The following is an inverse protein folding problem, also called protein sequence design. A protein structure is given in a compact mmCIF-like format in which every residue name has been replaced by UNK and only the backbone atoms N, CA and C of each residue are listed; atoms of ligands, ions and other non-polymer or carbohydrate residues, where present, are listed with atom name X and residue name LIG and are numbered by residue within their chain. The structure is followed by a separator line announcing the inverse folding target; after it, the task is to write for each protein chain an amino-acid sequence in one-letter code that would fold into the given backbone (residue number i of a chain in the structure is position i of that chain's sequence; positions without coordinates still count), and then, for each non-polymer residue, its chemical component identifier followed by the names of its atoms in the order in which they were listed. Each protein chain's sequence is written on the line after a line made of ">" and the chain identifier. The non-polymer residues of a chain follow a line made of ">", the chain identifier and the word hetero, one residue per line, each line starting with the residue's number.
data_IF_695037776455
#
_entry.id   IF_695037776455
#
_cell.length_a   1.000
_cell.length_b   1.000
_cell.length_c   1.000
_cell.angle_alpha   90.00
_cell.angle_beta   90.00
_cell.angle_gamma   90.00
#
_symmetry.space_group_name_H-M   'P 1'
#
loop_
_entity.id
_entity.type
_entity.pdbx_description
1 polymer ?
#
# COMPACT_ATOMS: atom_id res chain seq x y z
N UNK A 1 11.45 12.73 16.23
CA UNK A 1 10.48 13.58 15.88
C UNK A 1 9.12 12.95 15.96
N UNK A 2 7.72 13.51 16.71
CA UNK A 2 6.77 12.86 17.02
C UNK A 2 6.36 13.35 15.48
N UNK A 3 5.60 11.77 15.00
CA UNK A 3 4.47 12.17 13.69
C UNK A 3 4.02 13.45 13.79
N UNK A 4 3.53 13.95 12.92
CA UNK A 4 2.49 14.85 12.39
C UNK A 4 1.27 14.14 11.73
N UNK A 5 0.27 14.27 12.43
CA UNK A 5 -1.07 13.99 11.38
C UNK A 5 -1.63 15.18 11.23
N UNK A 6 -1.90 14.82 9.77
CA UNK A 6 -2.86 16.02 9.05
C UNK A 6 -4.30 15.18 8.24
N UNK A 7 -5.34 15.83 8.89
CA UNK A 7 -6.79 15.14 8.51
C UNK A 7 -7.29 16.11 7.00
N UNK A 8 -7.42 15.14 6.12
CA UNK A 8 -7.87 15.93 4.92
C UNK A 8 -9.50 15.75 4.84
N UNK A 9 -10.12 16.40 4.97
CA UNK A 9 -12.06 16.73 5.00
C UNK A 9 -12.33 17.11 3.22
N UNK A 10 -13.08 15.90 2.85
CA UNK A 10 -13.67 16.38 1.81
C UNK A 10 -14.98 15.79 1.28
N UNK A 11 -15.83 17.40 1.44
CA UNK A 11 -16.93 17.20 1.41
C UNK A 11 -17.85 15.98 0.30
N UNK A 12 -18.69 15.60 1.38
CA UNK A 12 -19.92 14.28 0.50
C UNK A 12 -18.95 13.01 0.73
N UNK A 13 -17.11 12.94 1.46
CA UNK A 13 -16.52 11.97 1.50
C UNK A 13 -15.63 12.18 2.76
N UNK A 14 -16.06 10.34 3.26
CA UNK A 14 -15.17 9.76 4.45
C UNK A 14 -13.57 10.65 4.66
N UNK A 15 -13.40 11.53 5.67
CA UNK A 15 -12.35 11.59 5.92
C UNK A 15 -11.07 10.78 5.98
N UNK A 16 -9.99 11.42 5.33
CA UNK A 16 -8.84 10.53 5.76
C UNK A 16 -7.75 11.04 6.43
N UNK A 17 -6.87 10.31 7.02
CA UNK A 17 -5.34 10.93 7.69
C UNK A 17 -4.22 10.77 7.05
N UNK A 18 -3.42 11.44 6.87
CA UNK A 18 -1.78 11.76 6.38
C UNK A 18 -0.89 11.76 7.53
N UNK A 19 0.06 11.02 7.73
CA UNK A 19 0.99 10.91 8.52
C UNK A 19 2.61 10.99 7.86
N UNK A 20 3.26 12.20 8.79
CA UNK A 20 4.32 12.27 8.02
C UNK A 20 5.48 12.40 9.64
N UNK A 21 6.60 11.69 9.13
CA UNK A 21 6.86 11.68 10.42
C UNK A 21 8.71 10.61 10.66
N UNK A 22 8.94 10.81 11.13
CA UNK A 22 10.23 9.11 11.53
C UNK A 22 9.94 8.06 12.15
N UNK A 23 9.81 7.10 11.76
CA UNK A 23 8.90 5.53 12.36
C UNK A 23 7.51 5.27 11.98
N UNK A 24 7.21 6.20 11.14
CA UNK A 24 5.57 6.16 10.67
C UNK A 24 5.76 4.60 10.05
N UNK A 25 6.63 4.36 9.42
CA UNK A 25 6.81 2.71 8.24
C UNK A 25 6.66 1.92 9.74
N UNK A 26 7.87 1.78 10.66
CA UNK A 26 7.66 0.79 11.78
C UNK A 26 6.61 0.98 12.65
N UNK A 27 5.22 2.08 12.37
CA UNK A 27 4.07 1.54 12.97
C UNK A 27 2.89 1.39 12.09
N UNK A 28 3.21 1.19 10.50
CA UNK A 28 2.06 0.83 9.60
C UNK A 28 0.80 0.23 10.13
N UNK A 29 1.30 -0.95 10.36
CA UNK A 29 0.57 -2.33 10.63
C UNK A 29 -0.32 -1.59 11.95
N UNK A 30 0.00 -1.18 13.12
CA UNK A 30 -0.40 -0.45 14.27
C UNK A 30 -1.17 0.80 14.03
N UNK A 31 -1.30 1.18 12.92
CA UNK A 31 -2.23 2.32 12.55
C UNK A 31 -3.32 1.89 11.41
N UNK A 32 -3.25 1.14 10.36
CA UNK A 32 -3.63 0.56 9.58
C UNK A 32 -4.91 -0.28 11.06
N UNK A 33 -4.85 -1.26 11.94
CA UNK A 33 -5.92 -2.04 13.14
C UNK A 33 -6.67 -0.91 13.50
N UNK A 34 -6.05 0.75 13.47
CA UNK A 34 -6.93 1.27 14.09
C UNK A 34 -8.22 2.14 13.27
N UNK A 35 -8.05 1.39 11.89
CA UNK A 35 -9.50 1.81 11.14
C UNK A 35 -9.97 0.83 10.86
N UNK A 36 -11.19 1.55 10.87
CA UNK A 36 -12.46 0.19 10.46
C UNK A 36 -12.61 -0.63 9.47
N UNK A 37 -12.13 0.28 8.34
CA UNK A 37 -11.98 -0.48 6.95
C UNK A 37 -10.57 -2.04 6.53
N UNK A 38 -9.61 -1.65 7.83
CA UNK A 38 -8.76 -2.12 7.98
C UNK A 38 -8.89 -3.64 9.49
N UNK A 39 -9.58 -3.74 9.75
CA UNK A 39 -10.37 -4.05 11.05
C UNK A 39 -10.03 -5.33 10.71
N UNK A 40 -11.11 -5.80 9.99
CA UNK A 40 -10.87 -7.33 9.57
C UNK A 40 -10.19 -7.76 8.92
N UNK A 41 -9.02 -7.43 7.79
CA UNK A 41 -8.21 -7.70 7.27
C UNK A 41 -7.10 -8.65 7.15
N UNK A 42 -7.15 -9.32 6.70
CA UNK A 42 -6.29 -10.53 7.14
C UNK A 42 -4.58 -10.71 6.22
N UNK A 43 -4.83 -10.55 5.34
CA UNK A 43 -3.98 -10.23 4.12
C UNK A 43 -3.28 -8.99 3.55
N UNK A 44 -2.35 -8.92 3.72
CA UNK A 44 -1.65 -7.57 3.09
C UNK A 44 -0.89 -7.90 1.83
N UNK A 45 -1.51 -7.04 0.96
CA UNK A 45 0.48 -7.44 -0.64
C UNK A 45 1.03 -5.87 -0.53
N UNK A 46 2.06 -5.44 -0.26
CA UNK A 46 2.92 -5.00 -0.32
C UNK A 46 3.41 -4.62 -2.21
N UNK A 47 3.17 -3.74 -2.64
CA UNK A 47 3.74 -3.40 -4.20
C UNK A 47 4.37 -2.59 -3.81
N UNK A 48 5.86 -2.72 -4.24
CA UNK A 48 6.92 -1.72 -4.39
C UNK A 48 7.63 -1.84 -5.94
N UNK A 49 8.97 -1.28 -6.26
CA UNK A 49 9.77 -1.03 -7.16
C UNK A 49 11.01 -1.74 -6.81
N UNK A 50 11.61 -2.05 -7.72
CA UNK A 50 13.07 -2.33 -7.64
C UNK A 50 14.30 -1.54 -6.79
N UNK A 51 13.99 -0.14 -6.99
CA UNK A 51 14.82 0.81 -6.13
C UNK A 51 14.20 0.84 -4.43
N UNK A 52 13.45 0.85 -4.31
CA UNK A 52 12.15 1.05 -2.98
C UNK A 52 12.83 -0.27 -2.46
N UNK A 53 12.40 -1.32 -3.05
CA UNK A 53 12.31 -2.54 -2.34
C UNK A 53 13.93 -3.04 -1.62
N UNK A 54 14.81 -2.65 -1.42
CA UNK A 54 16.03 -2.86 -1.06
C UNK A 54 16.07 -2.44 -0.04
N UNK A 55 15.24 -0.65 -0.07
CA UNK A 55 15.53 0.10 1.04
C UNK A 55 14.11 0.10 2.42
N UNK A 56 12.78 -0.04 1.87
CA UNK A 56 11.95 -0.44 3.11
C UNK A 56 10.83 -1.25 2.40
N UNK A 57 11.08 -2.34 1.72
CA UNK A 57 10.56 -3.34 1.85
C UNK A 57 10.51 -4.06 2.90
N UNK A 58 11.55 -4.34 3.29
CA UNK A 58 11.67 -5.45 5.12
C UNK A 58 10.98 -4.46 6.18
N UNK A 59 10.64 -3.33 6.22
CA UNK A 59 10.67 -2.89 7.64
C UNK A 59 9.18 -2.50 7.08
N UNK A 60 8.37 -2.45 5.99
CA UNK A 60 6.98 -2.63 5.58
C UNK A 60 6.90 -3.91 5.85
N UNK A 61 7.01 -4.89 5.44
CA UNK A 61 6.61 -6.52 5.81
C UNK A 61 6.77 -6.43 7.58
N UNK A 62 7.60 -6.03 7.57
CA UNK A 62 7.89 -6.58 9.38
C UNK A 62 6.56 -6.14 10.46
N UNK A 63 6.33 -4.57 10.09
CA UNK A 63 5.64 -3.73 10.36
C UNK A 63 4.10 -4.20 10.50
N UNK A 64 3.69 -4.74 8.76
CA UNK A 64 2.32 -5.66 8.77
C UNK A 64 2.37 -7.25 9.39
N UNK A 65 3.25 -7.39 9.60
CA UNK A 65 3.05 -8.68 9.93
C UNK A 65 2.89 -8.77 11.32
N UNK A 66 4.22 -7.74 12.89
CA UNK A 66 3.53 -7.86 13.78
C UNK A 66 1.99 -7.29 14.45
N UNK A 67 1.12 -6.66 13.20
CA UNK A 67 -0.12 -6.18 13.29
C UNK A 67 -0.86 -7.64 12.87
N UNK A 68 -0.25 -8.60 12.65
CA UNK A 68 -0.98 -9.71 12.27
C UNK A 68 -1.96 -10.40 11.17
N UNK A 69 -1.25 -9.18 10.08
CA UNK A 69 -1.27 -9.14 8.44
C UNK A 69 -0.53 -10.30 7.74
N UNK A 70 -0.88 -11.56 7.12
CA UNK A 70 -0.27 -12.55 6.36
C UNK A 70 0.03 -11.35 5.13
N UNK A 71 1.34 -10.90 4.90
CA UNK A 71 2.38 -10.53 4.24
C UNK A 71 2.86 -11.09 2.82
N UNK A 72 2.26 -10.80 1.62
CA UNK A 72 3.13 -11.07 0.57
C UNK A 72 3.60 -9.75 -0.10
N UNK A 73 4.48 -10.10 -1.33
CA UNK A 73 4.89 -8.63 -1.95
C UNK A 73 5.09 -8.71 -3.22
N UNK A 74 5.42 -8.15 -4.31
CA UNK A 74 5.38 -7.95 -5.56
C UNK A 74 6.46 -6.23 -5.62
N UNK A 75 7.73 -7.04 -6.33
CA UNK A 75 8.55 -5.83 -7.01
C UNK A 75 8.04 -5.51 -8.77
N UNK A 76 7.66 -4.45 -8.73
CA UNK A 76 7.54 -4.19 -10.40
C UNK A 76 9.20 -3.34 -10.55
N UNK A 77 9.72 -3.35 -12.05
CA UNK A 77 10.64 -2.40 -12.91
C UNK A 77 10.35 -1.26 -12.53
N UNK A 78 11.50 -0.69 -11.75
CA UNK A 78 11.35 1.02 -11.80
C UNK A 78 11.16 1.90 -12.84
N UNK A 79 10.53 2.94 -12.83
CA UNK A 79 10.17 3.54 -13.81
C UNK A 79 8.42 3.92 -14.56
N UNK A 80 8.77 4.99 -14.83
CA UNK A 80 6.97 5.19 -15.83
C UNK A 80 6.40 4.25 -16.87
N UNK A 81 7.77 3.18 -17.30
CA UNK A 81 7.10 2.24 -18.34
C UNK A 81 6.32 0.99 -17.26
N UNK A 82 6.34 0.66 -16.33
CA UNK A 82 5.62 0.26 -15.35
C UNK A 82 3.86 0.17 -14.91
N UNK A 83 4.07 1.73 -15.70
CA UNK A 83 2.49 2.10 -15.84
C UNK A 83 1.64 1.69 -16.79
N UNK A 84 1.80 0.66 -17.05
CA UNK A 84 1.17 -0.49 -17.97
C UNK A 84 -0.09 -1.51 -17.62
N UNK A 85 -0.93 -1.80 -18.69
CA UNK A 85 -2.00 -2.78 -18.12
C UNK A 85 -1.44 -4.08 -18.06
N UNK A 86 0.19 -3.93 -18.85
CA UNK A 86 0.51 -5.24 -18.93
C UNK A 86 1.51 -6.11 -17.53
N UNK A 87 1.95 -4.45 -16.55
CA UNK A 87 2.31 -5.15 -15.71
C UNK A 87 1.17 -4.91 -14.38
N UNK A 88 0.00 -4.46 -14.66
CA UNK A 88 -1.11 -4.23 -13.77
C UNK A 88 -1.59 -5.55 -13.74
N UNK A 89 -1.71 -6.18 -14.89
CA UNK A 89 -2.16 -7.44 -15.37
C UNK A 89 -1.16 -8.92 -14.63
N UNK A 90 0.20 -8.74 -14.57
CA UNK A 90 0.42 -9.39 -13.88
C UNK A 90 0.67 -9.37 -12.27
N UNK A 91 0.48 -8.13 -11.39
CA UNK A 91 -0.18 -8.19 -10.65
C UNK A 91 -1.49 -8.66 -9.77
N UNK A 92 -2.57 -8.32 -10.97
CA UNK A 92 -3.51 -9.25 -10.79
C UNK A 92 -3.54 -10.69 -10.78
N UNK A 93 -2.51 -11.77 -11.81
CA UNK A 93 -2.15 -12.64 -11.52
C UNK A 93 -1.74 -13.10 -10.39
N UNK A 94 -0.72 -12.24 -9.92
CA UNK A 94 -0.19 -12.33 -8.62
C UNK A 94 -1.28 -12.16 -7.69
N UNK A 95 -2.30 -11.75 -7.38
CA UNK A 95 -3.26 -11.28 -6.18
C UNK A 95 -3.74 -12.68 -6.18
N UNK A 96 -4.19 -13.22 -7.76
CA UNK A 96 -5.31 -14.14 -8.22
C UNK A 96 -4.44 -15.84 -7.41
N UNK A 97 -3.12 -15.43 -7.77
CA UNK A 97 -2.52 -16.95 -7.33
C UNK A 97 -2.31 -17.19 -5.48
N UNK A 98 -2.40 -15.84 -5.19
CA UNK A 98 -2.37 -15.73 -3.75
C UNK A 98 -3.80 -16.31 -3.36
N UNK A 99 -4.52 -16.11 -4.10
CA UNK A 99 -6.01 -16.32 -3.19
C UNK A 99 -6.39 -15.16 -2.41
N UNK A 100 -6.09 -14.21 -3.02
CA UNK A 100 -6.37 -12.73 -2.14
C UNK A 100 -7.58 -12.14 -2.39
N UNK A 101 -8.58 -12.37 -1.74
CA UNK A 101 -9.91 -12.19 -1.69
C UNK A 101 -10.39 -10.61 -1.34
N UNK A 102 -11.44 -10.30 -0.97
CA UNK A 102 -11.81 -8.77 -1.00
C UNK A 102 -11.26 -7.70 -0.16
N UNK A 103 -10.98 -8.97 1.54
CA UNK A 103 -10.56 -8.05 2.60
C UNK A 103 -9.34 -8.23 2.63
N UNK A 104 -8.29 -8.43 1.85
CA UNK A 104 -6.98 -7.71 0.97
C UNK A 104 -6.29 -6.47 1.36
N UNK A 105 -5.88 -5.68 1.97
CA UNK A 105 -5.14 -4.64 1.89
C UNK A 105 -4.10 -4.53 0.43
N UNK A 106 -3.72 -3.55 -0.26
CA UNK A 106 -3.19 -3.16 -1.06
C UNK A 106 -2.26 -1.73 -0.82
N UNK A 107 -0.87 -2.28 -0.24
CA UNK A 107 0.15 -1.08 0.43
C UNK A 107 1.44 -1.12 -0.68
N UNK A 108 0.66 -0.03 -1.01
CA UNK A 108 1.60 0.81 -2.37
C UNK A 108 3.15 1.60 -1.76
N UNK A 109 3.65 0.91 -1.76
CA UNK A 109 5.02 1.68 -0.81
C UNK A 109 6.14 1.79 -2.42
N UNK A 110 6.17 3.23 -2.95
CA UNK A 110 6.67 3.74 -3.78
C UNK A 110 6.68 4.97 -3.83
N UNK A 111 7.34 5.23 -4.99
CA UNK A 111 7.10 7.13 -5.65
C UNK A 111 5.60 6.86 -6.30
N UNK A 112 5.46 7.96 -7.28
CA UNK A 112 4.35 8.49 -8.03
C UNK A 112 3.85 6.96 -8.96
N UNK A 113 5.07 6.59 -9.27
CA UNK A 113 4.86 5.38 -10.38
C UNK A 113 3.94 3.89 -9.58
N UNK A 114 4.66 3.96 -8.41
CA UNK A 114 3.51 2.68 -7.88
C UNK A 114 2.65 3.04 -7.20
N UNK A 115 2.95 4.48 -6.45
CA UNK A 115 1.34 5.01 -6.30
C UNK A 115 -0.05 4.53 -7.45
N UNK A 116 0.59 5.30 -8.29
CA UNK A 116 -1.01 4.78 -9.33
C UNK A 116 -0.99 4.06 -9.46
N UNK A 117 0.14 3.19 -9.89
CA UNK A 117 -0.50 1.48 -10.44
C UNK A 117 -0.86 0.57 -9.21
N UNK A 118 -0.68 0.35 -7.90
CA UNK A 118 -0.98 0.19 -7.16
C UNK A 118 -2.48 0.34 -6.84
N UNK A 119 -2.61 1.49 -7.07
CA UNK A 119 -4.23 2.55 -7.01
C UNK A 119 -4.81 2.02 -7.69
N UNK A 120 -4.40 1.95 -8.94
CA UNK A 120 -5.54 1.67 -10.27
C UNK A 120 -5.49 -0.26 -10.42
N UNK A 121 -4.84 -1.03 -9.60
CA UNK A 121 -4.83 -2.46 -9.34
C UNK A 121 -5.74 -2.47 -7.87
N UNK A 122 -5.37 -2.28 -7.25
CA UNK A 122 -6.78 -2.13 -6.59
C UNK A 122 -8.12 -1.50 -6.32
N UNK A 123 -8.48 -0.90 -7.27
CA UNK A 123 -9.55 0.32 -7.86
C UNK A 123 -10.40 -1.15 -8.27
N UNK A 124 -9.65 -1.86 -9.19
CA UNK A 124 -10.00 -2.93 -10.02
C UNK A 124 -10.39 -4.46 -10.16
N UNK A 125 -9.23 -4.64 -8.64
CA UNK A 125 -9.49 -5.98 -8.70
C UNK A 125 -10.19 -6.40 -7.70
N UNK A 126 -11.16 -7.59 -8.20
CA UNK A 126 -12.46 -7.98 -7.68
C UNK A 126 -13.70 -6.80 -7.20
N UNK A 127 -14.15 -5.69 -8.05
CA UNK A 127 -14.66 -5.03 -7.74
C UNK A 127 -13.83 -3.47 -7.23
N UNK A 128 -12.69 -3.64 -6.48
CA UNK A 128 -12.09 -3.04 -5.81
C UNK A 128 -11.60 -3.81 -4.21
N UNK A 129 -10.35 -3.39 -3.56
CA UNK A 129 -10.29 -3.64 -2.44
C UNK A 129 -9.73 -2.42 -1.89
N UNK A 130 -9.52 -2.22 -0.69
CA UNK A 130 -8.45 -1.18 -0.27
C UNK A 130 -7.10 -1.14 -0.45
N UNK A 131 -6.47 0.34 -0.66
CA UNK A 131 -5.26 0.43 -0.75
C UNK A 131 -4.80 1.98 0.27
N UNK A 132 -3.71 1.40 0.62
CA UNK A 132 -2.56 2.46 1.51
C UNK A 132 -1.61 2.77 0.53
N UNK A 133 -1.58 4.45 0.25
CA UNK A 133 -0.17 4.84 -0.40
C UNK A 133 0.83 5.18 0.85
N UNK A 134 1.85 5.02 0.44
CA UNK A 134 3.22 4.81 1.93
C UNK A 134 4.57 5.47 0.48
N UNK A 135 4.14 6.63 -0.05
CA UNK A 135 4.97 7.32 -1.02
C UNK A 135 6.72 7.35 -0.01
N UNK A 136 7.75 7.06 -0.91
CA UNK A 136 8.65 7.62 -0.54
C UNK A 136 9.28 8.55 -1.75
N UNK A 137 8.79 9.38 -2.48
CA UNK A 137 9.08 10.19 -3.01
C UNK A 137 8.60 11.61 -2.74
N UNK A 138 9.72 12.39 -2.84
CA UNK A 138 8.99 14.28 -2.48
C UNK A 138 7.72 14.35 -3.43
N UNK A 139 7.99 14.03 -4.80
CA UNK A 139 6.67 14.40 -5.29
C UNK A 139 5.78 13.50 -5.31
N UNK A 140 5.61 12.47 -4.69
CA UNK A 140 4.03 12.01 -4.34
C UNK A 140 3.84 11.92 -3.03
N UNK A 141 4.33 12.33 -2.44
CA UNK A 141 3.78 12.91 -1.04
C UNK A 141 3.03 14.40 -1.12
#
# INVERSE_FOLDING_TARGET
>A
MPATKVIVNIPGEEAYDVRIGGGVLANLGAHLRKLPVFAESDRALVVTDENVAPLYRADAKEALAQAGFRVSDIAVPAGEGSKSVEVAGEIWEAMASLALGRDCVVVALGGGVVGDLAGFVAATYMRGVPVVQVPTTLLSM
#
